data_IF_388009989220
#
_entry.id   IF_388009989220
#
_cell.length_a   1.000
_cell.length_b   1.000
_cell.length_c   1.000
_cell.angle_alpha   90.00
_cell.angle_beta   90.00
_cell.angle_gamma   90.00
#
_symmetry.space_group_name_H-M   'P 1'
#
loop_
_entity.id
_entity.type
_entity.pdbx_description
1 polymer ?
#
# COMPACT_ATOMS: atom_id res chain seq x y z
N UNK A 1 23.51 -14.94 27.85
CA UNK A 1 22.39 -16.15 27.34
C UNK A 1 21.33 -15.08 26.37
N UNK A 2 21.45 -15.10 25.04
CA UNK A 2 20.78 -14.30 23.89
C UNK A 2 19.01 -14.48 24.50
N UNK A 3 18.20 -13.42 24.41
CA UNK A 3 17.29 -13.74 24.61
C UNK A 3 16.55 -14.44 23.84
N UNK A 4 15.77 -15.49 23.74
CA UNK A 4 14.81 -16.10 22.72
C UNK A 4 13.75 -15.25 22.37
N UNK A 5 13.59 -14.01 21.04
CA UNK A 5 12.46 -13.58 20.86
C UNK A 5 11.13 -14.08 20.86
N UNK A 6 10.03 -13.76 21.31
CA UNK A 6 9.09 -14.38 21.12
C UNK A 6 8.06 -13.58 20.04
N UNK A 7 7.06 -13.96 19.10
CA UNK A 7 5.97 -13.32 18.07
C UNK A 7 5.02 -13.29 19.07
N UNK A 8 4.82 -11.47 18.81
CA UNK A 8 2.67 -11.81 19.60
C UNK A 8 2.20 -11.31 18.10
N UNK A 9 0.63 -11.35 18.45
CA UNK A 9 -0.49 -10.65 17.83
C UNK A 9 -0.21 -9.65 17.50
N UNK A 10 -1.01 -9.42 16.41
CA UNK A 10 -1.41 -7.71 16.10
C UNK A 10 -2.53 -7.50 16.88
N UNK A 11 -3.31 -7.88 17.48
CA UNK A 11 -4.47 -7.22 18.12
C UNK A 11 -3.67 -7.61 19.77
N UNK A 12 -2.41 -7.59 19.94
CA UNK A 12 -2.13 -7.16 21.40
C UNK A 12 -1.65 -5.92 21.61
N UNK A 13 -1.33 -5.00 20.08
CA UNK A 13 -1.07 -4.09 20.14
C UNK A 13 -1.69 -2.74 20.32
N UNK A 14 -1.38 -1.92 21.19
CA UNK A 14 -2.61 -0.79 20.84
C UNK A 14 -2.64 0.22 19.77
N UNK A 15 -3.64 0.68 19.58
CA UNK A 15 -3.57 1.54 18.61
C UNK A 15 -2.82 2.13 17.57
N UNK A 16 -1.53 2.94 19.03
CA UNK A 16 -0.60 3.52 18.55
C UNK A 16 0.27 3.07 18.00
N UNK A 17 0.84 1.31 18.48
CA UNK A 17 1.78 0.72 18.61
C UNK A 17 1.37 -0.15 17.00
N UNK A 18 -0.06 -0.47 16.86
CA UNK A 18 -0.48 -0.74 15.22
C UNK A 18 -0.21 -0.11 14.51
N UNK A 19 -0.52 1.07 14.19
CA UNK A 19 0.18 2.38 13.34
C UNK A 19 1.92 2.37 13.30
N UNK A 20 2.10 2.46 14.24
CA UNK A 20 4.17 2.05 13.97
C UNK A 20 4.16 0.46 13.29
N UNK A 21 3.59 0.12 13.73
CA UNK A 21 3.68 -1.80 13.12
C UNK A 21 3.52 -1.59 11.51
N UNK A 22 2.33 -0.86 11.28
CA UNK A 22 1.71 -1.03 9.36
C UNK A 22 2.72 -0.03 8.77
N UNK A 23 3.60 0.68 9.88
CA UNK A 23 4.56 1.96 8.99
C UNK A 23 5.69 0.70 8.59
N UNK A 24 6.04 0.55 9.80
CA UNK A 24 7.02 -0.52 9.29
C UNK A 24 7.38 -1.26 8.41
N UNK A 25 5.93 -2.17 8.51
CA UNK A 25 5.70 -3.09 7.50
C UNK A 25 5.83 -2.80 5.97
N UNK A 26 5.07 -1.35 5.96
CA UNK A 26 4.71 -1.01 4.23
C UNK A 26 6.22 -0.45 3.81
N UNK A 27 6.66 0.32 4.98
CA UNK A 27 8.26 0.86 4.45
C UNK A 27 8.81 -0.16 3.99
N UNK A 28 9.11 -1.43 4.79
CA UNK A 28 9.57 -2.91 4.18
C UNK A 28 9.20 -2.92 2.67
N UNK A 29 8.51 -3.37 2.86
CA UNK A 29 7.86 -3.69 1.32
C UNK A 29 8.22 -2.81 0.21
N UNK A 30 8.09 -1.18 0.37
CA UNK A 30 8.19 -0.17 -0.54
C UNK A 30 9.57 -0.07 -0.17
N UNK A 31 10.79 -0.59 0.59
CA UNK A 31 12.23 -1.02 0.24
C UNK A 31 12.42 -1.57 -1.05
N UNK A 32 11.66 -2.90 -1.38
CA UNK A 32 11.78 -3.82 -1.85
C UNK A 32 11.64 -2.97 -3.73
N UNK A 33 11.13 -2.24 -3.69
CA UNK A 33 10.44 -1.05 -4.53
C UNK A 33 11.44 0.06 -5.25
N UNK A 34 12.14 0.05 -4.07
CA UNK A 34 13.39 0.96 -4.52
C UNK A 34 13.01 2.50 -3.55
N UNK A 35 12.26 2.70 -2.42
CA UNK A 35 11.56 3.47 -2.11
C UNK A 35 12.45 3.69 -0.64
N UNK A 36 12.79 4.65 -0.09
CA UNK A 36 12.90 5.36 1.47
C UNK A 36 11.80 5.91 2.04
N UNK A 37 11.15 5.66 3.05
CA UNK A 37 10.24 6.49 4.23
C UNK A 37 10.65 7.35 4.78
N UNK A 38 9.59 8.09 5.11
CA UNK A 38 10.51 9.73 5.97
C UNK A 38 8.55 9.67 6.67
N UNK A 39 8.64 9.51 7.72
CA UNK A 39 7.35 9.60 8.85
C UNK A 39 7.17 11.42 8.39
N UNK A 40 6.20 11.43 8.62
CA UNK A 40 5.65 12.92 8.97
C UNK A 40 5.44 13.04 10.15
N UNK A 41 6.06 14.10 11.39
CA UNK A 41 5.21 14.17 12.55
C UNK A 41 4.15 14.75 12.86
N UNK A 42 3.25 15.65 11.89
CA UNK A 42 2.09 16.28 11.75
C UNK A 42 1.21 15.70 10.38
N UNK A 43 -0.05 15.66 10.59
CA UNK A 43 -0.96 15.46 9.24
C UNK A 43 -0.78 16.88 8.28
N UNK A 44 0.30 16.81 7.45
CA UNK A 44 0.68 17.71 6.36
C UNK A 44 -0.52 17.28 5.04
N UNK A 45 -1.35 18.02 4.92
CA UNK A 45 -2.33 17.63 3.87
C UNK A 45 -2.79 16.10 3.77
N UNK A 46 -2.97 15.37 4.92
CA UNK A 46 -3.36 13.96 4.68
C UNK A 46 -2.65 13.15 4.59
N UNK A 47 -1.20 13.38 4.44
CA UNK A 47 -0.12 12.14 4.56
C UNK A 47 1.03 12.37 5.91
N UNK A 48 0.61 10.69 6.02
CA UNK A 48 1.21 10.08 6.90
C UNK A 48 2.83 10.04 7.07
N UNK A 49 3.76 9.79 5.77
CA UNK A 49 5.16 9.67 5.47
C UNK A 49 4.86 10.04 3.73
N UNK A 50 6.18 10.36 3.73
CA UNK A 50 6.60 10.46 2.67
C UNK A 50 7.68 9.63 1.84
N UNK A 51 7.89 8.44 0.70
CA UNK A 51 8.15 8.16 0.34
C UNK A 51 9.01 8.40 -1.34
N UNK A 52 10.47 8.46 -1.29
CA UNK A 52 11.30 8.76 -1.96
C UNK A 52 12.14 7.41 -3.02
N UNK A 53 11.72 7.62 -4.44
CA UNK A 53 12.65 6.39 -5.04
C UNK A 53 14.35 6.84 -5.30
N UNK A 54 14.50 5.64 -5.61
CA UNK A 54 15.97 5.84 -5.58
C UNK A 54 16.54 6.61 -6.53
N UNK A 55 15.62 6.67 -7.97
CA UNK A 55 15.97 8.15 -8.97
C UNK A 55 15.86 9.17 -8.62
N UNK A 56 15.78 9.60 -7.27
CA UNK A 56 15.99 10.60 -7.20
C UNK A 56 14.59 11.75 -7.10
N UNK A 57 13.91 11.54 -8.51
CA UNK A 57 12.88 12.48 -8.97
C UNK A 57 11.89 11.94 -8.48
N UNK A 58 10.82 10.87 -8.51
CA UNK A 58 9.80 10.22 -7.63
C UNK A 58 9.70 10.25 -6.15
N UNK A 59 8.70 11.11 -6.02
CA UNK A 59 8.20 11.20 -4.38
C UNK A 59 6.59 10.82 -4.65
N UNK A 60 6.03 10.32 -3.18
CA UNK A 60 4.76 9.88 -3.16
C UNK A 60 4.55 10.16 -1.70
N UNK A 61 3.43 11.00 -1.38
CA UNK A 61 2.66 11.49 -0.27
C UNK A 61 2.13 10.15 0.01
N UNK A 62 2.11 9.77 1.26
CA UNK A 62 1.24 8.14 1.31
C UNK A 62 0.47 8.51 2.60
N UNK A 63 -0.86 8.20 3.03
CA UNK A 63 -1.74 8.02 3.73
C UNK A 63 -1.95 6.40 4.42
N UNK A 64 -1.56 5.87 5.64
CA UNK A 64 -1.78 4.78 6.04
C UNK A 64 -3.57 4.55 6.61
N UNK A 65 -3.79 3.69 6.10
CA UNK A 65 -5.20 3.27 6.60
C UNK A 65 -5.01 1.51 6.94
N UNK A 66 -6.50 1.33 8.13
CA UNK A 66 -6.58 -0.39 8.34
C UNK A 66 -7.34 -0.85 7.83
N UNK A 67 -7.95 -0.21 7.05
CA UNK A 67 -8.62 -0.70 5.33
C UNK A 67 -9.00 0.21 4.53
N UNK A 68 -9.72 -0.52 3.32
CA UNK A 68 -10.23 0.60 2.54
C UNK A 68 -11.31 1.61 2.71
N UNK A 69 -10.11 2.74 2.46
CA UNK A 69 -11.38 3.86 2.94
C UNK A 69 -10.91 5.19 1.90
N UNK A 70 -11.81 6.05 1.65
CA UNK A 70 -11.93 7.53 0.64
C UNK A 70 -12.33 8.19 1.27
N UNK A 71 -11.57 9.39 1.62
CA UNK A 71 -12.28 10.76 1.88
C UNK A 71 -12.30 12.21 1.52
N UNK A 72 -13.17 12.66 0.99
CA UNK A 72 -13.54 13.84 0.23
C UNK A 72 -12.16 14.78 0.31
N UNK A 73 -11.66 14.74 1.76
CA UNK A 73 -10.40 15.63 1.74
C UNK A 73 -9.05 15.19 1.51
N UNK A 74 -8.80 14.27 0.91
CA UNK A 74 -7.82 14.13 -0.24
C UNK A 74 -7.93 14.17 -1.52
N UNK A 75 -8.86 14.74 -2.31
CA UNK A 75 -9.08 14.89 -3.27
C UNK A 75 -8.59 16.14 -3.59
N UNK A 76 -7.63 15.95 -4.84
CA UNK A 76 -6.60 16.59 -5.62
C UNK A 76 -5.50 17.21 -4.87
N UNK A 77 -5.22 15.84 -3.97
CA UNK A 77 -4.15 16.38 -3.06
C UNK A 77 -2.95 15.63 -3.58
N UNK A 78 -3.03 14.74 -4.63
CA UNK A 78 -2.13 13.68 -4.98
C UNK A 78 -1.59 12.60 -3.96
N UNK A 79 -2.61 12.22 -2.99
CA UNK A 79 -2.24 11.79 -2.15
C UNK A 79 -2.30 9.86 -2.49
N UNK A 80 -1.84 8.95 -2.23
CA UNK A 80 -1.59 7.17 -2.18
C UNK A 80 -2.01 7.15 -1.44
N UNK A 81 -2.72 5.76 -1.13
CA UNK A 81 -3.10 5.30 0.23
C UNK A 81 -2.85 3.88 -0.04
N UNK A 82 -2.28 3.41 1.53
CA UNK A 82 -1.95 2.26 1.88
C UNK A 82 -2.70 1.92 2.61
N UNK A 83 -2.74 0.67 2.63
CA UNK A 83 -3.38 -0.35 3.16
C UNK A 83 -3.09 -1.86 2.95
N UNK A 84 -3.59 -2.65 4.60
CA UNK A 84 -3.12 -4.18 4.27
C UNK A 84 -4.95 -4.97 4.44
N UNK A 85 -4.86 -5.89 3.48
CA UNK A 85 -6.18 -6.83 4.10
C UNK A 85 -5.30 -8.01 3.79
N UNK A 86 -5.58 -8.58 4.60
CA UNK A 86 -5.26 -10.41 5.31
C UNK A 86 -3.50 -10.82 4.96
N UNK A 87 -2.89 -9.64 5.06
CA UNK A 87 -1.26 -9.79 4.81
C UNK A 87 -1.41 -8.99 3.41
N UNK A 88 -2.06 -9.13 2.45
CA UNK A 88 -1.77 -8.45 1.26
C UNK A 88 -1.61 -6.67 1.27
N UNK A 89 -0.56 -6.08 0.83
CA UNK A 89 -0.69 -4.64 1.10
C UNK A 89 -0.85 -4.22 -0.38
N UNK A 90 -1.52 -2.76 -0.55
CA UNK A 90 -2.09 -2.29 -1.42
C UNK A 90 -1.84 -1.00 -1.14
N UNK A 91 -1.56 -0.52 -2.93
CA UNK A 91 -1.08 1.56 -2.46
C UNK A 91 -1.64 1.73 -4.14
N UNK A 92 -2.72 2.39 -3.85
CA UNK A 92 -3.01 2.96 -4.73
C UNK A 92 -3.22 4.62 -4.44
N UNK A 93 -3.34 5.18 -6.26
CA UNK A 93 -3.85 7.10 -5.76
C UNK A 93 -5.41 7.08 -5.79
N UNK A 94 -5.38 7.96 -4.29
CA UNK A 94 -6.50 7.87 -3.96
C UNK A 94 -7.86 8.40 -4.60
N UNK A 95 -7.58 9.18 -5.86
CA UNK A 95 -8.66 10.23 -6.84
C UNK A 95 -9.03 8.92 -7.86
N UNK A 96 -7.94 8.48 -8.48
CA UNK A 96 -8.36 7.01 -9.80
C UNK A 96 -9.18 5.70 -9.30
N UNK A 97 -8.77 5.44 -7.78
CA UNK A 97 -9.53 4.28 -7.46
C UNK A 97 -10.61 4.85 -7.31
N UNK A 98 -11.17 5.94 -6.29
CA UNK A 98 -12.13 6.66 -6.16
C UNK A 98 -13.16 6.90 -7.03
N UNK A 99 -12.66 7.30 -8.34
CA UNK A 99 -13.67 7.44 -9.53
C UNK A 99 -14.26 6.11 -9.87
N UNK A 100 -13.32 4.92 -9.92
CA UNK A 100 -13.70 3.72 -10.37
C UNK A 100 -14.56 3.07 -9.11
N UNK A 101 -14.13 3.22 -7.93
CA UNK A 101 -15.23 2.92 -7.13
C UNK A 101 -16.52 3.53 -7.13
N UNK A 102 -16.92 5.00 -7.48
CA UNK A 102 -17.79 5.83 -7.02
C UNK A 102 -18.50 4.75 -8.48
N UNK A 103 -18.32 4.76 -9.70
CA UNK A 103 -19.29 3.74 -10.28
C UNK A 103 -19.81 2.71 -10.26
N UNK A 104 -18.53 1.64 -9.59
CA UNK A 104 -18.99 0.48 -9.35
C UNK A 104 -19.68 0.36 -7.80
N UNK A 105 -20.15 1.07 -7.28
CA UNK A 105 -20.39 0.87 -5.81
C UNK A 105 -21.72 2.10 -5.06
N UNK A 106 -22.38 1.70 -4.30
CA UNK A 106 -23.31 2.88 -3.99
C UNK A 106 -22.80 3.40 -2.77
N UNK A 107 -21.37 3.93 -2.50
CA UNK A 107 -21.24 4.58 -1.26
C UNK A 107 -21.55 6.11 -1.53
N UNK A 108 -21.62 6.55 -3.12
CA UNK A 108 -22.02 8.21 -3.53
C UNK A 108 -23.19 8.36 -2.73
N UNK A 109 -24.21 7.42 -2.65
CA UNK A 109 -25.42 8.00 -1.83
C UNK A 109 -25.25 7.23 -0.42
N UNK A 110 -24.38 7.18 0.29
CA UNK A 110 -24.85 7.09 1.34
C UNK A 110 -24.18 8.03 2.79
N UNK A 111 -25.01 8.38 3.75
CA UNK A 111 -24.83 9.16 4.47
C UNK A 111 -23.03 9.24 4.75
N UNK A 112 -22.44 8.72 5.07
CA UNK A 112 -21.18 8.62 5.46
C UNK A 112 -20.19 9.25 4.49
N UNK A 113 -20.49 9.15 2.95
CA UNK A 113 -19.78 10.03 1.97
C UNK A 113 -20.37 11.00 1.87
N UNK A 114 -22.15 11.44 1.60
CA UNK A 114 -22.13 12.35 1.62
C UNK A 114 -22.76 13.74 2.14
N UNK A 115 -22.74 13.27 3.65
CA UNK A 115 -22.77 14.15 4.84
C UNK A 115 -21.29 13.98 5.54
N UNK A 116 -20.99 12.94 6.13
CA UNK A 116 -19.53 12.76 6.90
C UNK A 116 -17.95 12.91 5.89
N UNK A 117 -18.22 13.23 4.68
CA UNK A 117 -17.05 12.75 3.72
C UNK A 117 -16.20 11.98 3.83
N UNK A 118 -16.65 11.03 4.00
CA UNK A 118 -15.84 9.52 4.13
C UNK A 118 -16.47 7.88 4.19
N UNK A 119 -15.59 7.58 3.79
CA UNK A 119 -16.33 6.21 3.64
C UNK A 119 -15.12 4.88 3.75
N UNK A 120 -15.55 3.74 4.76
CA UNK A 120 -14.23 2.74 4.53
C UNK A 120 -15.13 1.50 4.40
N UNK A 121 -14.50 0.51 3.94
CA UNK A 121 -15.60 -0.56 3.52
C UNK A 121 -14.66 -1.54 4.69
N UNK A 122 -15.57 -1.82 5.57
CA UNK A 122 -15.45 -3.28 5.92
C UNK A 122 -14.73 -4.29 5.78
N UNK A 123 -14.94 -4.84 4.45
CA UNK A 123 -14.89 -6.00 3.85
C UNK A 123 -14.52 -5.74 2.33
N UNK A 124 -13.16 -6.81 1.69
CA UNK A 124 -13.34 -6.30 0.42
C UNK A 124 -14.40 -7.78 -0.22
N UNK A 125 -15.90 -6.87 -1.19
CA UNK A 125 -16.02 -7.73 -1.86
C UNK A 125 -15.38 -8.38 -3.42
N UNK A 126 -15.58 -9.16 -3.76
CA UNK A 126 -15.08 -9.88 -5.08
C UNK A 126 -15.05 -8.74 -5.90
N UNK A 127 -15.74 -7.71 -6.52
CA UNK A 127 -15.49 -6.34 -7.30
C UNK A 127 -14.66 -5.59 -6.59
N UNK A 128 -14.47 -6.03 -5.72
CA UNK A 128 -13.51 -4.67 -4.81
C UNK A 128 -12.31 -5.30 -5.11
N UNK A 129 -12.22 -6.42 -5.01
CA UNK A 129 -10.71 -7.45 -4.90
C UNK A 129 -10.21 -6.94 -6.90
N UNK A 130 -11.25 -7.22 -7.45
CA UNK A 130 -10.78 -6.97 -8.77
C UNK A 130 -10.64 -5.67 -8.75
N UNK A 131 -11.73 -4.23 -8.61
CA UNK A 131 -10.81 -3.23 -8.71
C UNK A 131 -9.28 -3.32 -8.13
N UNK A 132 -9.26 -4.12 -7.25
CA UNK A 132 -7.71 -3.57 -6.07
C UNK A 132 -6.25 -4.19 -7.11
N UNK A 133 -6.78 -5.07 -7.48
CA UNK A 133 -5.89 -6.14 -7.75
C UNK A 133 -4.81 -5.44 -8.78
N UNK A 134 -4.20 -4.83 -9.62
CA UNK A 134 -3.40 -3.64 -10.17
C UNK A 134 -2.99 -2.60 -9.20
N UNK A 135 -3.44 -2.64 -8.14
CA UNK A 135 -2.90 -1.87 -7.05
C UNK A 135 -2.14 -3.01 -5.73
N UNK A 136 -1.77 -4.48 -6.26
CA UNK A 136 -1.03 -5.15 -4.99
C UNK A 136 0.23 -4.79 -5.13
N UNK A 137 0.77 -5.06 -3.70
CA UNK A 137 2.47 -4.65 -3.80
C UNK A 137 2.70 -5.82 -2.65
N UNK A 138 3.81 -6.39 -3.33
CA UNK A 138 4.04 -7.79 -2.54
C UNK A 138 5.84 -7.20 -1.99
N UNK A 139 5.92 -8.17 -0.97
CA UNK A 139 7.65 -8.32 -0.66
C UNK A 139 8.48 -9.25 -1.63
N UNK A 140 9.95 -8.86 -1.81
CA UNK A 140 10.60 -9.47 -2.83
C UNK A 140 10.74 -11.22 -2.51
N UNK A 141 10.44 -11.83 -1.63
CA UNK A 141 10.04 -12.67 -1.38
C UNK A 141 8.99 -13.88 -2.03
N UNK A 142 7.97 -12.86 -2.58
CA UNK A 142 6.30 -12.66 -2.87
C UNK A 142 6.24 -13.04 -4.85
N UNK A 143 7.91 -12.76 -4.97
CA UNK A 143 8.19 -12.48 -6.33
C UNK A 143 8.27 -13.76 -7.26
N UNK A 144 7.79 -14.86 -8.09
CA UNK A 144 8.57 -15.70 -8.56
C UNK A 144 9.50 -15.28 -9.11
N UNK A 145 10.56 -16.11 -8.96
CA UNK A 145 12.13 -15.74 -9.29
C UNK A 145 11.76 -15.83 -11.05
N UNK A 146 11.97 -14.40 -11.59
CA UNK A 146 11.89 -14.23 -13.22
C UNK A 146 13.14 -14.88 -13.49
N UNK A 147 12.72 -15.81 -14.67
CA UNK A 147 13.50 -17.06 -15.48
C UNK A 147 14.59 -15.75 -16.54
N UNK A 148 15.66 -16.22 -15.73
CA UNK A 148 16.74 -15.17 -16.32
C UNK A 148 16.94 -15.15 -17.98
N UNK A 149 17.16 -14.72 -18.60
CA UNK A 149 17.25 -15.33 -20.11
C UNK A 149 18.21 -16.28 -20.29
N UNK A 150 17.98 -17.38 -21.05
CA UNK A 150 18.84 -18.53 -21.05
C UNK A 150 19.93 -17.89 -21.39
N UNK A 151 21.04 -18.02 -21.09
CA UNK A 151 22.52 -18.03 -21.74
C UNK A 151 22.40 -19.54 -22.79
N UNK A 152 21.94 -19.37 -23.71
CA UNK A 152 22.09 -20.01 -24.53
C UNK A 152 23.69 -19.20 -24.74
N UNK A 153 24.92 -20.16 -24.41
CA UNK A 153 26.13 -20.23 -24.91
C UNK A 153 25.87 -21.07 -26.50
N UNK A 154 26.36 -20.47 -27.54
CA UNK A 154 26.41 -21.04 -28.56
C UNK A 154 27.60 -21.30 -28.54
N UNK A 155 27.83 -22.73 -28.40
CA UNK A 155 29.61 -23.23 -28.59
C UNK A 155 29.48 -23.77 -29.46
N UNK A 156 29.89 -23.31 -31.18
CA UNK A 156 30.19 -23.48 -31.90
C UNK A 156 31.13 -22.90 -32.24
N UNK A 157 32.48 -23.16 -32.52
CA UNK A 157 33.40 -23.06 -33.94
C UNK A 157 34.79 -23.56 -33.12
N UNK A 158 35.27 -24.17 -33.71
CA UNK A 158 36.61 -24.53 -34.46
C UNK A 158 36.79 -25.65 -35.38
N UNK A 159 36.97 -25.14 -36.25
CA UNK A 159 37.93 -26.28 -37.04
C UNK A 159 38.42 -25.24 -38.09
#
# INVERSE_FOLDING_TARGET
MAKKLKRIAYNELNSRQQENYNFQKISAVLADYGFVTMRLTDDWQGADFIAQHIDGETFMKVQLKGRLTFEKKYVGKNIQIAFQNKGTWYLFPHDELLEKVLLETNIFNTESWSVRGGYSFPYLSGKLEILLAPYKIYPIDFVSPVSGPDDHKDENSFT
#
